data_IF_820293982679
#
_entry.id   IF_820293982679
#
_cell.length_a   1.000
_cell.length_b   1.000
_cell.length_c   1.000
_cell.angle_alpha   90.00
_cell.angle_beta   90.00
_cell.angle_gamma   90.00
#
_symmetry.space_group_name_H-M   'P 1'
#
loop_
_entity.id
_entity.type
_entity.pdbx_description
1 polymer ?
#
# COMPACT_ATOMS: atom_id res chain seq x y z
N UNK A 1 -18.59 -39.56 7.14
CA UNK A 1 -17.59 -39.29 7.92
C UNK A 1 -16.54 -38.28 8.18
N UNK A 2 -16.78 -37.02 9.10
CA UNK A 2 -15.78 -35.86 9.04
C UNK A 2 -14.40 -36.08 9.48
N UNK A 3 -13.52 -36.29 8.59
CA UNK A 3 -12.31 -36.90 8.74
C UNK A 3 -11.68 -35.42 10.00
N UNK A 4 -11.41 -35.93 11.00
CA UNK A 4 -10.87 -35.08 12.45
C UNK A 4 -9.79 -34.49 11.47
N UNK A 5 -9.51 -33.39 10.87
CA UNK A 5 -8.34 -33.12 10.13
C UNK A 5 -7.36 -32.57 11.26
N UNK A 6 -5.98 -32.87 11.50
CA UNK A 6 -5.34 -32.73 12.23
C UNK A 6 -5.20 -31.21 12.94
N UNK A 7 -5.38 -30.64 14.51
CA UNK A 7 -5.49 -29.32 14.62
C UNK A 7 -4.08 -29.04 14.19
N UNK A 8 -3.53 -27.53 13.08
CA UNK A 8 -3.26 -27.29 13.29
C UNK A 8 -2.23 -26.62 14.33
N UNK A 9 -1.19 -26.31 14.04
CA UNK A 9 -0.30 -25.85 15.58
C UNK A 9 -0.77 -24.37 15.24
N UNK A 10 -0.90 -24.07 16.82
CA UNK A 10 -0.92 -22.48 17.14
C UNK A 10 0.58 -21.63 17.10
N UNK A 11 0.38 -20.26 16.56
CA UNK A 11 1.71 -19.81 16.43
C UNK A 11 1.92 -19.10 17.71
N UNK A 12 1.04 -19.43 18.96
CA UNK A 12 1.65 -19.16 20.13
C UNK A 12 2.24 -19.95 21.13
N UNK A 13 2.67 -21.38 20.50
CA UNK A 13 3.27 -22.60 20.89
C UNK A 13 3.95 -22.89 19.90
N UNK A 14 4.49 -22.65 18.82
CA UNK A 14 5.80 -22.92 18.02
C UNK A 14 5.23 -22.54 16.72
N UNK A 15 5.58 -21.28 16.51
CA UNK A 15 5.66 -20.30 15.33
C UNK A 15 6.40 -20.78 14.12
N UNK A 16 7.10 -21.64 14.11
CA UNK A 16 7.80 -22.57 13.07
C UNK A 16 7.25 -23.65 12.20
N UNK A 17 6.34 -24.39 13.28
CA UNK A 17 5.92 -25.93 13.40
C UNK A 17 4.34 -24.53 12.97
N UNK A 18 3.65 -24.29 12.99
CA UNK A 18 3.02 -23.32 12.31
C UNK A 18 3.07 -22.83 10.84
N UNK A 19 3.74 -22.31 10.64
CA UNK A 19 4.46 -21.53 9.32
C UNK A 19 4.66 -22.87 8.50
N UNK A 20 5.42 -24.15 8.94
CA UNK A 20 5.53 -24.69 8.31
C UNK A 20 4.54 -25.84 8.15
N UNK A 21 3.43 -26.04 8.66
CA UNK A 21 2.14 -26.67 8.13
C UNK A 21 1.60 -25.81 7.13
N UNK A 22 1.31 -24.75 7.45
CA UNK A 22 1.13 -23.79 6.63
C UNK A 22 1.13 -23.55 4.80
N UNK A 23 2.85 -23.55 4.94
CA UNK A 23 3.55 -23.74 4.05
C UNK A 23 3.36 -24.37 2.79
N UNK A 24 2.78 -26.15 3.96
CA UNK A 24 2.67 -27.16 3.16
C UNK A 24 1.63 -27.79 2.54
N UNK A 25 0.62 -27.06 3.01
CA UNK A 25 -1.16 -26.55 2.74
C UNK A 25 -0.79 -25.65 1.52
N UNK A 26 0.19 -24.82 1.83
CA UNK A 26 0.32 -23.94 0.37
C UNK A 26 0.49 -24.49 -1.05
N UNK A 27 1.97 -25.69 -0.27
CA UNK A 27 2.41 -26.31 -1.32
C UNK A 27 1.37 -27.09 -2.42
N UNK A 28 0.25 -27.87 -1.29
CA UNK A 28 -0.91 -28.62 -1.92
C UNK A 28 -1.60 -27.31 -3.12
N UNK A 29 -2.09 -26.78 -2.32
CA UNK A 29 -2.64 -25.40 -3.18
C UNK A 29 -1.96 -25.20 -4.88
N UNK A 30 -0.72 -24.99 -4.34
CA UNK A 30 0.44 -24.29 -5.97
C UNK A 30 0.90 -24.91 -6.28
N UNK A 31 1.11 -26.16 -5.95
CA UNK A 31 2.29 -26.68 -6.20
C UNK A 31 1.70 -27.78 -7.42
N UNK A 32 0.27 -28.37 -7.07
CA UNK A 32 -0.05 -29.18 -8.37
C UNK A 32 0.34 -28.61 -10.16
N UNK A 33 0.69 -29.29 -10.62
CA UNK A 33 0.89 -28.85 -12.05
C UNK A 33 -0.83 -28.88 -12.89
N UNK A 34 -1.45 -30.23 -12.40
CA UNK A 34 -2.95 -30.57 -12.85
C UNK A 34 -3.81 -29.34 -11.49
N UNK A 35 -3.31 -28.44 -11.26
CA UNK A 35 -4.11 -27.00 -10.24
C UNK A 35 -5.20 -27.15 -10.57
N UNK A 36 -6.36 -27.44 -9.92
CA UNK A 36 -7.55 -27.50 -10.87
C UNK A 36 -7.68 -26.23 -10.93
N UNK A 37 -7.65 -25.96 -12.53
CA UNK A 37 -8.02 -24.11 -12.82
C UNK A 37 -9.63 -23.99 -12.09
N UNK A 38 -9.46 -23.14 -11.13
CA UNK A 38 -10.69 -22.87 -10.31
C UNK A 38 -11.47 -22.09 -11.58
N UNK A 39 -11.04 -21.91 -12.73
CA UNK A 39 -11.79 -21.66 -13.87
C UNK A 39 -13.26 -22.20 -14.36
N UNK A 40 -13.78 -22.07 -13.05
CA UNK A 40 -15.53 -22.33 -13.21
C UNK A 40 -16.37 -22.21 -12.41
N UNK A 41 -17.46 -21.29 -12.47
CA UNK A 41 -18.53 -21.08 -11.53
C UNK A 41 -19.13 -22.44 -10.19
N UNK A 42 -18.50 -23.36 -10.56
CA UNK A 42 -18.49 -25.06 -10.32
C UNK A 42 -18.06 -25.17 -8.66
N UNK A 43 -17.35 -23.82 -8.19
CA UNK A 43 -16.90 -24.62 -6.52
C UNK A 43 -16.45 -22.97 -6.27
N UNK A 44 -16.16 -22.10 -6.80
CA UNK A 44 -16.64 -20.56 -5.72
C UNK A 44 -18.09 -19.90 -5.87
N UNK A 45 -18.74 -20.37 -6.60
CA UNK A 45 -19.75 -19.18 -6.54
C UNK A 45 -20.75 -20.43 -7.81
N UNK A 46 -21.98 -20.76 -8.02
CA UNK A 46 -22.87 -20.64 -8.93
C UNK A 46 -23.18 -19.51 -9.23
N UNK A 47 -23.86 -19.03 -10.32
CA UNK A 47 -24.07 -17.52 -10.97
C UNK A 47 -24.84 -17.23 -9.90
N UNK A 48 -26.00 -17.59 -9.13
CA UNK A 48 -26.79 -16.86 -8.26
C UNK A 48 -25.87 -16.42 -7.07
N UNK A 49 -25.00 -17.17 -6.61
CA UNK A 49 -23.79 -16.64 -5.70
C UNK A 49 -23.15 -14.97 -6.07
N UNK A 50 -22.92 -14.99 -7.06
CA UNK A 50 -22.38 -13.90 -7.97
C UNK A 50 -23.41 -12.54 -8.12
N UNK A 51 -24.77 -13.09 -8.51
CA UNK A 51 -25.69 -12.36 -7.61
C UNK A 51 -26.12 -11.64 -6.76
N UNK A 52 -26.09 -12.27 -5.66
CA UNK A 52 -26.29 -11.81 -4.59
C UNK A 52 -25.31 -11.64 -3.64
N UNK A 53 -23.41 -11.28 -3.89
CA UNK A 53 -22.44 -10.45 -3.47
C UNK A 53 -22.95 -9.41 -4.55
N UNK A 54 -23.16 -8.94 -5.59
CA UNK A 54 -23.39 -7.76 -6.68
C UNK A 54 -24.36 -6.63 -5.51
N UNK A 55 -26.04 -7.57 -5.53
CA UNK A 55 -26.86 -7.24 -4.74
C UNK A 55 -26.91 -6.78 -3.54
N UNK A 56 -25.79 -7.05 -2.82
CA UNK A 56 -25.84 -6.50 -1.40
C UNK A 56 -24.75 -5.41 -1.13
N UNK A 57 -25.02 -4.14 -0.74
CA UNK A 57 -24.70 -2.64 -0.49
C UNK A 57 -23.89 -3.33 0.36
N UNK A 58 -24.06 -3.90 1.42
CA UNK A 58 -22.96 -4.44 2.55
C UNK A 58 -21.70 -4.66 1.93
N UNK A 59 -21.57 -6.10 1.06
CA UNK A 59 -20.49 -6.52 0.30
C UNK A 59 -20.21 -5.30 -0.82
N UNK A 60 -20.36 -4.31 -1.67
CA UNK A 60 -20.21 -3.46 -1.70
C UNK A 60 -19.27 -2.40 -1.34
N UNK A 61 -19.59 -2.35 -0.22
CA UNK A 61 -19.49 -1.07 1.01
C UNK A 61 -18.47 -1.55 1.63
N UNK A 62 -18.36 -2.88 1.95
CA UNK A 62 -17.04 -3.83 2.45
C UNK A 62 -15.95 -3.46 1.74
N UNK A 63 -16.03 -3.82 0.56
CA UNK A 63 -15.18 -3.69 -0.81
C UNK A 63 -14.25 -3.01 -1.09
N UNK A 64 -15.32 -1.54 -1.38
CA UNK A 64 -15.00 -0.33 -1.43
C UNK A 64 -13.67 0.38 0.09
N UNK A 65 -14.12 0.23 1.00
CA UNK A 65 -13.70 0.50 2.15
C UNK A 65 -12.19 -0.15 2.47
N UNK A 66 -12.40 -1.19 1.72
CA UNK A 66 -11.13 -2.08 1.90
C UNK A 66 -10.24 -1.83 0.67
N UNK A 67 -10.51 -1.41 -0.62
CA UNK A 67 -9.61 -0.90 -1.50
C UNK A 67 -8.89 0.52 -0.58
N UNK A 68 -9.92 1.69 -0.20
CA UNK A 68 -9.51 3.02 0.54
C UNK A 68 -8.77 2.48 1.22
N UNK A 69 -8.88 1.78 2.18
CA UNK A 69 -7.85 1.21 3.60
C UNK A 69 -6.12 0.50 3.11
N UNK A 70 -6.41 -0.09 2.07
CA UNK A 70 -4.93 -0.81 1.71
C UNK A 70 -4.35 0.27 0.76
N UNK A 71 -5.13 1.11 0.17
CA UNK A 71 -4.39 2.32 -0.91
C UNK A 71 -4.06 3.14 0.25
N UNK A 72 -4.29 3.63 1.01
CA UNK A 72 -3.85 4.13 2.66
C UNK A 72 -2.88 3.25 3.03
N UNK A 73 -3.11 2.24 3.65
CA UNK A 73 -1.47 1.10 3.89
C UNK A 73 -0.93 1.11 3.01
N UNK A 74 -1.10 1.07 1.63
CA UNK A 74 0.14 0.84 0.92
C UNK A 74 1.07 2.38 0.94
N UNK A 75 0.58 3.62 0.55
CA UNK A 75 0.74 4.44 0.76
C UNK A 75 1.71 5.07 2.22
N UNK A 76 1.20 4.73 3.17
CA UNK A 76 2.07 4.76 4.54
C UNK A 76 2.85 3.86 4.27
N UNK A 77 3.13 2.40 3.58
CA UNK A 77 4.06 1.64 3.56
C UNK A 77 5.15 2.45 2.87
N UNK A 78 4.84 3.14 1.76
CA UNK A 78 5.94 3.57 1.08
C UNK A 78 6.67 4.69 1.59
N UNK A 79 6.37 5.62 2.22
CA UNK A 79 6.75 6.43 3.30
C UNK A 79 7.53 5.83 4.44
N UNK A 80 7.09 4.92 4.90
CA UNK A 80 8.03 4.58 6.04
C UNK A 80 9.16 4.00 5.63
N UNK A 81 9.03 3.17 4.21
CA UNK A 81 10.17 2.48 3.41
C UNK A 81 11.23 3.34 3.75
N UNK A 82 10.67 4.30 2.09
CA UNK A 82 11.54 5.40 2.10
C UNK A 82 12.04 6.03 3.20
N UNK A 83 11.44 6.57 4.32
CA UNK A 83 12.34 6.57 5.56
C UNK A 83 13.34 5.94 6.16
N UNK A 84 13.35 4.75 6.47
CA UNK A 84 13.94 3.20 6.12
C UNK A 84 15.12 3.11 5.54
N UNK A 85 14.91 3.19 4.47
CA UNK A 85 16.32 3.12 3.32
C UNK A 85 16.87 4.18 3.60
N UNK A 86 16.80 5.17 3.92
CA UNK A 86 17.16 6.70 3.60
C UNK A 86 18.36 6.67 4.65
N UNK A 87 17.48 6.58 5.71
CA UNK A 87 18.20 7.32 7.37
C UNK A 87 18.39 5.92 7.95
N UNK A 88 18.08 4.90 8.09
CA UNK A 88 18.32 3.64 9.08
C UNK A 88 19.28 3.06 7.95
N UNK A 89 19.70 2.75 7.16
CA UNK A 89 20.51 1.75 6.03
C UNK A 89 19.68 0.54 5.97
N UNK A 90 18.42 1.00 5.79
CA UNK A 90 18.03 -0.79 6.07
C UNK A 90 18.29 -2.54 5.18
N UNK A 91 18.74 -1.53 3.99
CA UNK A 91 18.70 -2.42 2.94
C UNK A 91 20.18 -3.12 3.39
N UNK A 92 21.20 -2.35 3.84
CA UNK A 92 22.41 -3.19 3.84
C UNK A 92 22.19 -3.77 5.31
N UNK A 93 21.63 -3.14 6.37
CA UNK A 93 20.98 -4.07 7.93
C UNK A 93 20.58 -5.25 7.20
N UNK A 94 19.58 -5.29 6.66
CA UNK A 94 18.52 -6.30 6.02
C UNK A 94 19.28 -7.93 5.55
N UNK A 95 20.48 -7.20 4.40
CA UNK A 95 21.45 -7.89 3.78
C UNK A 95 22.53 -8.44 4.80
N UNK A 96 22.92 -7.88 5.77
CA UNK A 96 24.17 -8.24 6.69
C UNK A 96 23.40 -9.11 7.78
N UNK A 97 22.25 -9.65 7.63
CA UNK A 97 21.85 -10.52 8.67
C UNK A 97 21.87 -11.68 8.60
N UNK A 98 22.12 -12.55 9.39
CA UNK A 98 22.24 -13.61 9.32
C UNK A 98 20.64 -14.59 8.57
N UNK A 99 20.45 -15.75 7.89
CA UNK A 99 19.15 -16.53 7.91
C UNK A 99 18.22 -16.83 8.69
N UNK A 100 18.65 -17.12 9.75
CA UNK A 100 17.99 -17.31 10.89
C UNK A 100 17.24 -15.99 11.57
N UNK A 101 18.03 -14.84 11.88
CA UNK A 101 17.83 -13.42 12.13
C UNK A 101 16.56 -12.87 10.86
N UNK A 102 16.56 -13.24 9.40
CA UNK A 102 15.83 -12.89 8.73
C UNK A 102 14.64 -13.59 9.27
N UNK A 103 14.64 -14.77 8.99
CA UNK A 103 13.95 -16.14 9.19
C UNK A 103 12.66 -15.43 11.06
N UNK A 104 13.40 -15.09 11.69
CA UNK A 104 12.70 -14.62 13.36
C UNK A 104 11.99 -13.52 12.46
N UNK A 105 12.67 -12.21 11.85
CA UNK A 105 11.45 -11.15 11.43
C UNK A 105 10.20 -11.75 10.46
N UNK A 106 10.75 -12.62 9.82
CA UNK A 106 9.57 -12.64 8.59
C UNK A 106 8.26 -13.42 10.07
N UNK A 107 8.60 -14.40 10.56
CA UNK A 107 7.85 -15.23 11.24
C UNK A 107 7.01 -14.23 12.28
N UNK A 108 7.99 -13.41 12.85
CA UNK A 108 7.32 -12.29 13.79
C UNK A 108 6.39 -11.24 13.24
N UNK A 109 6.55 -10.54 11.88
CA UNK A 109 5.72 -9.94 11.14
C UNK A 109 4.68 -10.67 10.76
N UNK A 110 4.63 -12.19 10.13
CA UNK A 110 3.57 -12.99 9.92
C UNK A 110 2.28 -13.29 11.35
N UNK A 111 2.87 -13.24 12.48
CA UNK A 111 2.06 -13.46 13.79
C UNK A 111 1.61 -11.76 13.76
N UNK A 112 2.07 -11.08 13.91
CA UNK A 112 1.53 -9.75 14.35
C UNK A 112 0.65 -9.14 13.16
N UNK A 113 0.80 -9.60 12.17
CA UNK A 113 -0.45 -9.74 11.02
C UNK A 113 -1.64 -10.70 11.46
N UNK A 114 -1.29 -12.13 11.43
CA UNK A 114 -2.68 -13.12 11.97
C UNK A 114 -3.29 -12.02 13.08
N UNK A 115 -2.32 -11.58 14.08
CA UNK A 115 -2.91 -10.89 15.01
C UNK A 115 -3.69 -9.91 15.39
N UNK A 116 -3.44 -9.05 13.98
CA UNK A 116 -4.38 -7.98 13.84
C UNK A 116 -5.79 -8.05 13.25
N UNK A 117 -5.87 -9.97 12.33
CA UNK A 117 -7.26 -9.63 12.32
C UNK A 117 -7.59 -11.29 12.31
N UNK A 118 -8.46 -12.19 12.95
CA UNK A 118 -8.55 -13.18 12.77
C UNK A 118 -9.02 -14.16 11.47
N UNK A 119 -9.39 -12.87 10.37
CA UNK A 119 -9.62 -13.48 8.69
C UNK A 119 -8.10 -13.59 8.32
N UNK A 120 -6.89 -13.07 8.78
CA UNK A 120 -6.00 -13.00 7.85
C UNK A 120 -4.44 -13.87 8.07
N UNK A 121 -5.08 -14.87 8.84
CA UNK A 121 -4.80 -16.37 8.87
C UNK A 121 -5.26 -16.88 7.64
N UNK A 122 -6.72 -17.23 7.34
CA UNK A 122 -7.55 -17.31 6.27
C UNK A 122 -6.52 -17.01 4.56
N UNK A 123 -6.57 -15.81 4.55
CA UNK A 123 -5.72 -14.78 3.69
C UNK A 123 -4.85 -15.01 3.14
N UNK A 124 -3.74 -15.78 3.96
CA UNK A 124 -2.52 -15.77 4.09
C UNK A 124 -2.33 -17.42 2.34
N UNK A 125 -3.45 -17.86 2.38
CA UNK A 125 -3.71 -19.24 0.93
C UNK A 125 -3.98 -18.02 -0.23
N UNK A 126 -4.14 -16.77 -0.30
CA UNK A 126 -4.15 -16.12 -1.46
C UNK A 126 -2.59 -15.28 -1.62
N UNK A 127 -1.50 -15.65 -1.08
CA UNK A 127 -0.38 -15.16 -0.70
C UNK A 127 0.66 -16.21 -1.08
N UNK A 128 1.01 -16.77 -2.08
CA UNK A 128 1.78 -18.00 -2.33
C UNK A 128 3.72 -17.71 -2.51
N UNK A 129 3.54 -15.89 -2.55
CA UNK A 129 4.75 -15.37 -2.64
C UNK A 129 5.48 -15.32 -0.66
N UNK A 130 3.98 -15.23 0.04
CA UNK A 130 4.74 -15.23 1.46
C UNK A 130 5.02 -16.64 2.44
N UNK A 131 6.47 -16.75 1.90
CA UNK A 131 6.54 -18.40 2.08
C UNK A 131 8.47 -17.95 2.46
N UNK A 132 8.62 -18.86 4.04
CA UNK A 132 10.06 -18.12 4.14
C UNK A 132 11.29 -18.81 3.36
N UNK A 133 10.59 -19.98 2.50
CA UNK A 133 12.47 -20.61 1.70
C UNK A 133 12.11 -19.81 0.15
N UNK A 134 10.80 -18.79 -0.24
CA UNK A 134 11.00 -17.72 -1.35
C UNK A 134 11.61 -16.22 -0.10
N UNK A 135 11.25 -15.87 0.51
CA UNK A 135 11.60 -14.63 1.25
C UNK A 135 13.10 -14.96 1.07
N UNK A 136 13.52 -16.08 2.40
CA UNK A 136 14.92 -16.00 3.12
C UNK A 136 16.12 -16.55 1.91
N UNK A 137 15.71 -17.30 1.37
CA UNK A 137 16.82 -18.39 0.88
C UNK A 137 18.14 -17.70 -0.10
N UNK A 138 17.28 -16.94 -1.37
CA UNK A 138 17.88 -15.90 -1.99
C UNK A 138 18.42 -14.93 -1.92
N UNK A 139 19.84 -14.70 -2.84
CA UNK A 139 20.43 -13.42 -2.36
C UNK A 139 20.08 -12.57 -1.49
N UNK A 140 20.97 -13.56 0.19
CA UNK A 140 21.09 -12.69 1.19
C UNK A 140 19.64 -11.97 2.18
N UNK A 141 18.64 -12.44 1.46
CA UNK A 141 17.34 -11.96 1.42
C UNK A 141 16.57 -11.05 0.83
N UNK A 142 17.36 -10.81 -0.52
CA UNK A 142 16.87 -9.77 -1.64
C UNK A 142 15.42 -10.25 -1.64
N UNK A 143 14.63 -11.34 -1.71
CA UNK A 143 13.05 -11.33 -2.53
C UNK A 143 12.37 -10.97 -1.35
N UNK A 144 12.65 -10.48 -0.10
CA UNK A 144 11.80 -9.86 1.01
C UNK A 144 12.05 -8.53 0.48
N UNK A 145 13.12 -7.92 0.32
CA UNK A 145 13.63 -6.24 -0.55
C UNK A 145 12.78 -5.98 -1.80
N UNK A 146 12.85 -7.30 -2.63
CA UNK A 146 11.91 -7.11 -3.82
C UNK A 146 10.20 -6.78 -3.68
N UNK A 147 10.14 -7.76 -2.52
CA UNK A 147 8.42 -7.69 -2.45
C UNK A 147 8.25 -6.28 -1.42
N UNK A 148 9.22 -5.65 -0.97
CA UNK A 148 8.97 -4.85 -0.45
C UNK A 148 9.04 -3.53 -1.16
N UNK A 149 9.53 -3.54 -2.02
CA UNK A 149 9.60 -2.12 -3.47
C UNK A 149 8.81 -2.64 -4.20
N UNK A 150 7.89 -3.91 -4.36
CA UNK A 150 7.04 -4.27 -5.66
C UNK A 150 5.74 -3.49 -5.07
N UNK A 151 5.62 -3.51 -3.21
CA UNK A 151 4.19 -3.24 -2.80
C UNK A 151 4.44 -1.42 -2.55
N UNK A 152 5.41 -0.61 -3.34
CA UNK A 152 6.09 0.82 -2.40
C UNK A 152 4.95 1.07 -3.82
N UNK A 153 4.43 2.38 -4.10
CA UNK A 153 3.85 3.40 -4.65
C UNK A 153 5.34 4.21 -5.22
N UNK A 154 4.85 4.71 -6.37
CA UNK A 154 5.69 6.27 -7.21
C UNK A 154 5.71 7.14 -6.10
N UNK A 155 4.74 7.45 -5.96
CA UNK A 155 3.96 9.15 -5.20
C UNK A 155 3.63 8.05 -4.16
N UNK A 156 4.38 8.62 -3.13
CA UNK A 156 4.34 8.23 -1.63
C UNK A 156 3.50 9.25 -0.92
N UNK A 157 2.67 10.49 -1.66
CA UNK A 157 2.36 11.80 -1.17
C UNK A 157 0.43 11.39 -1.15
N UNK A 158 -0.12 11.28 -3.03
CA UNK A 158 -1.11 11.48 -3.06
C UNK A 158 -1.20 9.24 -2.35
N UNK A 159 -2.52 9.21 -2.21
CA UNK A 159 -3.60 7.94 -2.01
C UNK A 159 -3.86 7.59 -3.05
N UNK A 160 -3.47 6.54 -3.73
CA UNK A 160 -3.94 6.14 -4.88
C UNK A 160 -5.45 5.85 -4.80
N UNK A 161 -6.08 5.63 -6.09
CA UNK A 161 -7.42 5.63 -6.19
C UNK A 161 -7.94 4.17 -6.23
N UNK A 162 -6.69 3.42 -6.43
CA UNK A 162 -6.61 1.72 -6.25
C UNK A 162 -5.54 1.42 -5.68
N UNK A 163 -5.16 0.60 -4.75
CA UNK A 163 -4.33 -0.49 -4.03
C UNK A 163 -3.17 -0.79 -5.72
N UNK A 164 -1.76 -0.26 -6.14
CA UNK A 164 -1.30 -1.18 -6.55
C UNK A 164 -1.01 -2.64 -6.49
N UNK A 165 -1.91 -3.63 -7.10
CA UNK A 165 -1.60 -4.86 -6.58
C UNK A 165 0.08 -5.22 -7.28
N UNK A 166 0.14 -6.76 -6.40
CA UNK A 166 1.39 -7.53 -6.58
C UNK A 166 0.86 -8.23 -7.76
N UNK A 167 1.41 -8.42 -9.06
CA UNK A 167 1.86 -9.30 -10.04
C UNK A 167 1.85 -10.91 -10.21
N UNK A 168 1.30 -12.00 -9.77
CA UNK A 168 1.39 -13.06 -9.85
C UNK A 168 0.38 -14.15 -10.33
N UNK A 169 1.37 -14.51 -11.51
CA UNK A 169 0.75 -15.75 -12.16
C UNK A 169 0.18 -17.10 -11.36
N UNK A 170 0.76 -17.58 -10.07
CA UNK A 170 0.00 -18.37 -9.69
C UNK A 170 -1.31 -17.98 -8.82
N UNK A 171 -1.34 -16.79 -8.33
CA UNK A 171 -2.53 -15.90 -7.73
C UNK A 171 -3.71 -16.33 -8.79
N UNK A 172 -3.02 -15.26 -9.95
CA UNK A 172 -4.12 -14.77 -11.26
C UNK A 172 -4.67 -16.05 -12.03
N UNK A 173 -3.93 -17.29 -12.17
CA UNK A 173 -4.95 -18.81 -12.08
C UNK A 173 -5.45 -19.11 -11.09
N UNK A 174 -5.51 -19.26 -9.82
CA UNK A 174 -6.09 -19.29 -8.64
C UNK A 174 -7.69 -18.47 -8.86
N UNK A 175 -7.52 -17.05 -9.44
CA UNK A 175 -8.58 -16.39 -9.04
C UNK A 175 -9.60 -16.18 -10.29
N UNK A 176 -9.02 -16.99 -11.47
CA UNK A 176 -9.36 -16.63 -12.82
C UNK A 176 -9.41 -15.86 -13.12
N UNK A 177 -8.35 -14.95 -13.47
CA UNK A 177 -8.30 -13.27 -13.89
C UNK A 177 -8.30 -12.88 -15.35
N UNK A 178 -8.29 -14.21 -16.16
CA UNK A 178 -8.13 -14.41 -17.28
C UNK A 178 -9.56 -14.40 -18.09
N UNK A 179 -10.57 -15.00 -17.23
CA UNK A 179 -12.00 -15.02 -17.97
C UNK A 179 -12.50 -13.43 -17.89
N UNK A 180 -12.43 -12.76 -18.86
CA UNK A 180 -12.99 -11.69 -19.06
C UNK A 180 -14.38 -11.89 -19.31
N UNK A 181 -14.97 -11.30 -17.99
CA UNK A 181 -16.57 -11.93 -17.39
C UNK A 181 -17.24 -10.02 -17.42
N UNK A 182 -18.43 -10.12 -18.05
CA UNK A 182 -19.38 -8.78 -18.16
C UNK A 182 -20.64 -9.08 -16.57
N UNK A 183 -20.34 -10.12 -15.79
CA UNK A 183 -20.57 -10.54 -14.75
C UNK A 183 -20.68 -9.68 -13.48
N UNK A 184 -21.31 -8.21 -13.05
CA UNK A 184 -20.66 -7.32 -12.28
C UNK A 184 -20.49 -7.78 -10.75
N UNK A 185 -20.92 -9.27 -9.85
CA UNK A 185 -20.61 -9.88 -9.01
C UNK A 185 -19.72 -10.63 -8.82
N UNK A 186 -19.18 -11.31 -10.21
CA UNK A 186 -17.92 -11.97 -10.17
C UNK A 186 -16.54 -10.64 -10.44
N UNK A 187 -16.55 -9.63 -11.28
CA UNK A 187 -15.88 -8.76 -11.18
C UNK A 187 -15.77 -8.07 -9.80
N UNK A 188 -16.78 -7.91 -8.82
CA UNK A 188 -16.89 -7.64 -7.18
C UNK A 188 -15.68 -8.39 -6.74
N UNK A 189 -16.14 -9.65 -7.05
CA UNK A 189 -15.60 -10.86 -5.90
C UNK A 189 -13.90 -10.95 -6.44
N UNK A 190 -13.89 -10.70 -7.93
CA UNK A 190 -12.81 -10.62 -8.08
C UNK A 190 -11.75 -9.59 -7.44
N UNK A 191 -12.36 -8.19 -7.40
CA UNK A 191 -12.02 -7.29 -7.21
C UNK A 191 -11.10 -7.53 -4.90
N UNK A 192 -12.44 -8.03 -5.09
CA UNK A 192 -12.87 -8.30 -3.51
C UNK A 192 -11.14 -9.44 -2.86
N UNK A 193 -10.90 -10.12 -3.72
CA UNK A 193 -10.51 -10.79 -3.69
C UNK A 193 -8.34 -10.29 -3.83
N UNK A 194 -8.22 -9.85 -4.79
CA UNK A 194 -7.48 -9.26 -4.94
C UNK A 194 -6.88 -7.94 -3.75
N UNK A 195 -7.75 -7.48 -3.24
CA UNK A 195 -7.85 -6.41 -2.31
C UNK A 195 -7.70 -7.29 -0.93
N UNK A 196 -7.94 -8.05 -0.74
CA UNK A 196 -7.78 -8.83 0.31
C UNK A 196 -6.36 -9.27 0.46
N UNK A 197 -5.58 -9.83 -0.85
CA UNK A 197 -4.14 -10.60 -0.96
C UNK A 197 -3.22 -9.14 -0.89
N UNK A 198 -3.75 -8.15 -1.34
CA UNK A 198 -2.83 -6.96 -1.46
C UNK A 198 -2.68 -6.23 0.43
N UNK A 199 -3.96 -6.48 0.39
CA UNK A 199 -4.12 -5.71 2.04
C UNK A 199 -3.29 -7.01 2.80
N UNK A 200 -2.98 -8.12 2.76
CA UNK A 200 -2.22 -8.99 3.65
C UNK A 200 -1.12 -8.60 3.39
N UNK A 201 -0.51 -8.60 1.92
CA UNK A 201 1.11 -8.38 2.01
C UNK A 201 1.57 -7.00 2.92
N UNK A 202 0.55 -5.92 2.36
CA UNK A 202 1.04 -4.93 2.97
C UNK A 202 1.31 -5.00 4.22
N UNK A 203 0.27 -5.61 5.01
CA UNK A 203 0.21 -5.53 6.62
C UNK A 203 1.42 -6.29 6.68
N UNK A 204 1.66 -7.64 6.28
CA UNK A 204 3.37 -8.31 6.16
C UNK A 204 4.03 -7.76 6.22
N UNK A 205 4.36 -7.32 4.77
CA UNK A 205 5.66 -6.55 5.06
C UNK A 205 5.77 -5.26 5.70
N UNK A 206 5.26 -4.12 6.33
CA UNK A 206 4.37 -3.85 7.09
C UNK A 206 5.06 -3.73 9.01
N UNK A 207 4.39 -5.09 9.02
CA UNK A 207 4.60 -6.09 10.23
C UNK A 207 6.14 -6.33 10.31
N UNK A 208 6.62 -6.90 9.33
CA UNK A 208 7.87 -7.27 9.20
C UNK A 208 8.97 -5.89 9.40
N UNK A 209 8.79 -4.61 8.89
CA UNK A 209 9.47 -3.70 8.93
C UNK A 209 9.82 -3.32 10.63
N UNK A 210 8.38 -3.35 10.92
CA UNK A 210 8.35 -2.47 12.30
C UNK A 210 8.99 -3.51 13.42
N UNK A 211 8.59 -4.55 13.23
CA UNK A 211 9.23 -6.52 13.93
C UNK A 211 11.06 -5.67 13.85
N UNK A 212 11.59 -5.77 12.57
CA UNK A 212 12.70 -5.30 12.59
C UNK A 212 13.63 -4.29 13.10
N UNK A 213 12.74 -3.28 13.36
CA UNK A 213 12.97 -1.75 14.29
C UNK A 213 12.69 -2.16 15.50
N UNK A 214 11.87 -2.94 15.89
CA UNK A 214 11.60 -3.07 17.38
C UNK A 214 10.55 -2.13 18.02
N UNK A 215 9.34 -1.63 16.82
CA UNK A 215 8.47 -1.10 16.93
C UNK A 215 7.56 -1.61 16.95
N UNK A 216 6.43 -1.06 17.46
CA UNK A 216 4.99 -1.85 17.04
C UNK A 216 3.94 -0.63 17.17
N UNK A 217 3.05 -1.14 16.37
CA UNK A 217 1.48 -0.14 15.76
C UNK A 217 0.87 -1.06 15.74
N UNK A 218 -0.21 -0.13 16.57
CA UNK A 218 -1.74 -0.87 16.58
C UNK A 218 -2.80 -0.11 15.07
N UNK A 219 -2.34 -1.37 14.37
CA UNK A 219 -3.55 -1.06 12.89
C UNK A 219 -4.48 -0.96 12.97
N UNK A 220 -5.55 0.06 13.65
CA UNK A 220 -6.90 -0.02 13.77
C UNK A 220 -7.57 -0.54 12.37
N UNK A 221 -8.16 -1.65 12.95
CA UNK A 221 -8.51 -2.15 11.16
C UNK A 221 -10.39 -1.57 11.31
N UNK A 222 -10.79 -1.25 10.32
CA UNK A 222 -12.07 -0.61 10.42
C UNK A 222 -13.09 -2.61 10.70
N UNK A 223 -13.64 -2.31 11.48
CA UNK A 223 -14.44 -3.31 11.82
C UNK A 223 -15.65 -2.74 11.23
N UNK A 224 -16.25 -4.25 10.22
CA UNK A 224 -17.24 -3.46 9.12
C UNK A 224 -18.74 -4.01 10.59
N UNK A 225 -19.54 -3.32 10.48
CA UNK A 225 -20.84 -2.82 10.71
C UNK A 225 -21.27 -4.16 10.42
N UNK A 226 -21.79 -5.15 11.21
CA UNK A 226 -22.53 -6.33 11.10
C UNK A 226 -23.29 -6.18 9.81
N UNK A 227 -23.22 -6.59 8.77
CA UNK A 227 -24.84 -6.97 7.93
C UNK A 227 -25.80 -6.90 8.28
N UNK A 228 -26.62 -5.84 8.46
CA UNK A 228 -28.15 -5.69 9.17
C UNK A 228 -28.77 -7.03 9.43
N UNK A 229 -29.62 -7.29 10.53
CA UNK A 229 -30.05 -8.50 10.06
C UNK A 229 -31.47 -8.42 8.86
N UNK A 230 -31.52 -7.41 8.49
CA UNK A 230 -32.63 -7.23 7.12
C UNK A 230 -31.55 -8.06 5.28
N UNK A 231 -31.72 -9.03 5.46
CA UNK A 231 -32.65 -9.89 4.11
C UNK A 231 -32.61 -11.26 3.97
N UNK A 232 -33.50 -11.83 3.31
CA UNK A 232 -33.38 -13.27 3.13
C UNK A 232 -32.32 -13.97 1.99
N UNK A 233 -32.01 -12.87 1.48
CA UNK A 233 -30.77 -13.67 0.35
C UNK A 233 -29.33 -13.92 1.00
N UNK A 234 -29.02 -13.57 1.90
CA UNK A 234 -27.97 -14.39 2.53
C UNK A 234 -28.22 -15.75 3.51
N UNK A 235 -29.63 -16.14 3.62
CA UNK A 235 -30.40 -17.51 4.36
C UNK A 235 -30.70 -18.19 2.84
N UNK A 236 -31.09 -17.48 1.52
CA UNK A 236 -30.86 -18.11 0.64
C UNK A 236 -29.10 -18.53 0.27
N UNK A 237 -28.29 -17.86 0.14
CA UNK A 237 -27.15 -18.01 0.27
C UNK A 237 -26.73 -19.75 0.92
N UNK A 238 -26.72 -19.57 2.40
CA UNK A 238 -26.96 -20.13 3.42
C UNK A 238 -27.65 -21.63 3.23
N UNK A 239 -28.94 -21.92 2.67
CA UNK A 239 -29.50 -22.69 1.80
C UNK A 239 -29.00 -23.47 0.59
N UNK A 240 -28.56 -22.59 -0.19
CA UNK A 240 -27.82 -23.01 -1.47
C UNK A 240 -26.19 -23.24 -1.25
N UNK A 241 -25.67 -23.28 -0.18
CA UNK A 241 -24.48 -23.25 0.52
C UNK A 241 -24.60 -25.01 1.29
N UNK A 242 -25.49 -25.39 1.59
CA UNK A 242 -25.61 -26.06 3.01
C UNK A 242 -25.09 -26.14 4.19
N UNK A 243 -25.37 -24.86 4.42
CA UNK A 243 -24.09 -24.59 5.31
C UNK A 243 -25.28 -24.37 6.95
N UNK A 244 -24.78 -24.54 8.24
CA UNK A 244 -25.97 -24.21 9.19
C UNK A 244 -25.78 -22.81 9.65
N UNK A 245 -27.04 -22.58 9.96
CA UNK A 245 -26.96 -21.37 10.76
C UNK A 245 -26.10 -20.56 11.32
N UNK A 246 -25.30 -21.61 12.43
CA UNK A 246 -24.35 -21.60 13.38
C UNK A 246 -22.80 -20.69 12.73
N UNK A 247 -23.01 -21.58 11.58
CA UNK A 247 -21.32 -21.47 10.68
C UNK A 247 -21.59 -19.98 9.95
N UNK A 248 -22.62 -19.68 9.60
CA UNK A 248 -23.11 -18.37 8.94
C UNK A 248 -23.41 -16.72 10.02
N UNK A 249 -23.70 -17.16 11.20
CA UNK A 249 -23.56 -16.72 12.14
C UNK A 249 -22.58 -15.80 12.52
N UNK A 250 -21.21 -17.03 12.34
CA UNK A 250 -19.47 -16.81 13.17
C UNK A 250 -19.34 -16.04 11.78
N UNK A 251 -19.46 -16.22 10.03
CA UNK A 251 -19.08 -15.35 9.47
C UNK A 251 -19.82 -13.74 9.00
N UNK A 252 -20.83 -13.42 9.73
CA UNK A 252 -21.87 -12.47 9.86
C UNK A 252 -22.01 -11.56 11.28
N UNK A 253 -21.12 -12.41 12.08
CA UNK A 253 -21.17 -11.34 13.10
C UNK A 253 -19.77 -11.06 13.82
N UNK A 254 -19.47 -10.05 12.93
CA UNK A 254 -18.50 -9.09 13.56
C UNK A 254 -19.39 -8.41 14.68
N UNK A 255 -19.18 -9.02 15.97
CA UNK A 255 -19.76 -8.14 16.81
C UNK A 255 -18.40 -6.98 17.13
N UNK A 256 -18.89 -5.96 17.63
CA UNK A 256 -17.95 -5.15 18.37
C UNK A 256 -17.48 -3.88 17.42
N UNK A 257 -17.75 -3.95 15.52
CA UNK A 257 -17.68 -2.91 14.72
C UNK A 257 -18.12 -1.41 15.24
N UNK A 258 -17.19 -0.59 15.61
CA UNK A 258 -18.51 0.78 15.93
C UNK A 258 -17.91 1.49 14.44
N UNK A 259 -18.97 1.95 14.47
CA UNK A 259 -19.21 3.10 13.05
C UNK A 259 -18.40 4.00 12.94
N UNK A 260 -17.24 4.34 12.45
CA UNK A 260 -16.11 5.29 12.11
C UNK A 260 -16.90 6.31 10.70
N UNK A 261 -16.80 7.64 11.28
CA UNK A 261 -16.95 8.75 10.03
C UNK A 261 -16.43 8.67 8.75
N UNK A 262 -17.55 8.14 7.77
CA UNK A 262 -17.13 8.63 5.95
C UNK A 262 -16.14 9.20 5.46
N UNK A 263 -15.99 10.34 6.09
CA UNK A 263 -14.97 11.50 5.72
C UNK A 263 -13.57 12.04 6.50
N UNK A 264 -13.35 11.31 7.58
CA UNK A 264 -12.18 11.51 8.26
C UNK A 264 -11.76 10.70 9.27
N UNK A 265 -12.72 9.48 8.78
CA UNK A 265 -12.40 7.91 9.54
C UNK A 265 -11.75 7.70 11.10
N UNK A 266 -12.78 8.71 11.78
CA UNK A 266 -12.16 8.93 13.60
C UNK A 266 -13.51 7.78 13.69
N UNK A 267 -13.41 7.52 14.89
CA UNK A 267 -14.74 6.50 15.49
C UNK A 267 -15.04 7.49 16.46
N UNK A 268 -16.40 7.55 17.08
CA UNK A 268 -17.32 7.96 17.83
C UNK A 268 -16.10 8.44 19.04
N UNK A 269 -15.88 7.47 19.95
CA UNK A 269 -14.73 7.34 21.10
C UNK A 269 -13.94 8.41 20.97
N UNK A 270 -13.13 8.20 19.60
CA UNK A 270 -12.25 9.51 19.27
C UNK A 270 -12.57 10.59 19.36
N UNK A 271 -13.72 11.30 19.19
CA UNK A 271 -14.13 12.74 18.89
C UNK A 271 -14.51 13.15 20.25
N UNK A 272 -14.10 14.68 20.93
CA UNK A 272 -14.15 14.84 21.59
C UNK A 272 -15.76 15.59 21.61
N UNK A 273 -16.17 15.21 22.76
CA UNK A 273 -17.75 15.67 22.92
C UNK A 273 -19.11 14.86 22.25
N UNK A 274 -18.36 13.66 21.56
CA UNK A 274 -19.16 13.18 20.44
C UNK A 274 -19.63 11.81 21.22
N UNK A 275 -21.15 11.68 21.57
CA UNK A 275 -21.21 10.44 22.07
C UNK A 275 -22.07 9.26 20.92
N UNK A 276 -22.25 9.94 19.44
CA UNK A 276 -22.75 9.21 18.41
C UNK A 276 -22.31 10.01 17.07
N UNK A 277 -22.38 8.75 16.13
CA UNK A 277 -22.01 9.45 14.55
C UNK A 277 -23.60 9.49 13.95
N UNK A 278 -23.67 10.50 13.08
CA UNK A 278 -24.83 10.90 12.58
C UNK A 278 -25.48 10.08 11.09
N UNK A 279 -26.13 9.15 10.77
CA UNK A 279 -26.29 8.67 9.87
C UNK A 279 -27.02 9.36 8.47
N UNK A 280 -26.25 8.70 7.21
CA UNK A 280 -26.94 9.71 6.01
C UNK A 280 -28.40 9.09 6.06
N UNK A 281 -29.92 9.99 5.96
CA UNK A 281 -30.81 8.79 6.26
C UNK A 281 -31.37 8.74 4.89
N UNK A 282 -30.93 8.89 3.29
CA UNK A 282 -31.34 8.16 2.40
C UNK A 282 -30.00 7.15 2.41
N UNK A 283 -29.01 7.06 2.37
CA UNK A 283 -28.78 5.81 2.64
C UNK A 283 -28.70 4.79 3.59
N UNK A 284 -29.67 5.07 4.47
CA UNK A 284 -29.81 4.49 5.47
C UNK A 284 -31.33 3.55 5.22
N UNK A 285 -32.47 4.33 4.25
CA UNK A 285 -33.42 4.14 3.61
C UNK A 285 -32.96 2.62 2.67
N UNK A 286 -32.17 2.71 2.03
CA UNK A 286 -31.91 1.69 1.09
C UNK A 286 -30.77 0.67 1.63
N UNK A 287 -30.83 0.65 3.40
CA UNK A 287 -29.38 -0.37 3.55
C UNK A 287 -28.45 0.07 4.06
N UNK A 288 -27.76 1.15 3.43
CA UNK A 288 -26.74 1.63 3.56
C UNK A 288 -25.96 2.07 4.27
N UNK A 289 -24.82 2.32 5.01
CA UNK A 289 -24.85 2.33 6.77
C UNK A 289 -23.17 3.84 6.01
N UNK A 290 -23.80 4.46 5.71
CA UNK A 290 -22.71 6.07 5.88
C UNK A 290 -23.14 6.75 7.02
N UNK A 291 -22.15 7.32 8.31
CA UNK A 291 -22.04 7.69 9.49
C UNK A 291 -20.92 9.09 9.08
N UNK A 292 -21.20 10.19 10.16
CA UNK A 292 -20.46 11.15 9.82
C UNK A 292 -20.27 11.67 11.46
N UNK A 293 -19.12 12.36 11.72
CA UNK A 293 -19.48 12.93 13.04
C UNK A 293 -19.55 14.50 12.84
N UNK A 294 -19.75 14.73 11.80
CA UNK A 294 -20.66 16.41 11.67
C UNK A 294 -20.76 16.99 10.53
N UNK A 295 -21.89 17.76 10.16
CA UNK A 295 -22.12 18.37 9.47
C UNK A 295 -20.72 18.52 8.59
N UNK A 296 -19.79 19.36 8.41
CA UNK A 296 -18.75 19.62 7.82
C UNK A 296 -18.08 18.35 7.22
N UNK A 297 -18.05 17.39 7.79
CA UNK A 297 -17.71 16.34 7.33
C UNK A 297 -18.55 15.29 6.10
N UNK A 298 -19.78 15.34 6.39
CA UNK A 298 -20.74 14.83 5.50
C UNK A 298 -20.94 15.84 4.65
N UNK A 299 -20.86 17.44 4.19
CA UNK A 299 -20.29 18.40 3.22
C UNK A 299 -19.28 17.94 2.57
N UNK A 300 -18.46 17.80 2.94
CA UNK A 300 -17.17 17.20 2.68
C UNK A 300 -16.91 16.14 1.45
N UNK A 301 -17.99 15.14 2.08
CA UNK A 301 -17.79 13.72 1.61
C UNK A 301 -18.82 13.81 0.27
N UNK A 302 -20.03 14.91 0.70
CA UNK A 302 -21.05 15.17 -0.57
C UNK A 302 -20.36 15.76 -1.86
N UNK A 303 -19.35 16.48 -1.64
CA UNK A 303 -18.76 16.96 -2.66
C UNK A 303 -17.20 16.41 -3.48
N UNK A 304 -16.45 15.62 -2.32
CA UNK A 304 -14.76 15.44 -2.67
C UNK A 304 -15.13 14.49 -1.82
N UNK A 305 -15.99 13.06 -1.61
CA UNK A 305 -15.60 11.73 -1.71
C UNK A 305 -15.21 11.24 -2.56
N UNK A 306 -14.95 10.05 -2.42
CA UNK A 306 -14.61 8.74 -3.19
C UNK A 306 -14.84 7.66 -3.40
N UNK A 307 -16.05 7.34 -4.33
CA UNK A 307 -16.22 8.65 -5.26
C UNK A 307 -17.16 9.85 -4.34
N UNK A 308 -17.66 10.69 -4.91
CA UNK A 308 -18.84 11.62 -4.15
C UNK A 308 -19.73 11.54 -3.69
N UNK A 309 -20.14 11.16 -2.42
CA UNK A 309 -21.56 10.64 -1.83
C UNK A 309 -23.01 11.32 -2.53
N UNK A 310 -22.73 12.10 -2.79
CA UNK A 310 -23.91 13.08 -4.02
C UNK A 310 -24.21 12.10 -5.21
N UNK A 311 -23.08 11.27 -5.70
CA UNK A 311 -23.34 10.53 -7.01
C UNK A 311 -23.62 8.78 -6.75
N UNK A 312 -23.91 8.82 -5.19
CA UNK A 312 -24.13 7.14 -4.63
C UNK A 312 -25.42 7.00 -3.88
N UNK A 313 -25.80 8.63 -3.20
CA UNK A 313 -26.44 8.71 -2.41
C UNK A 313 -27.87 8.26 -2.40
N UNK A 314 -28.11 7.46 -1.74
CA UNK A 314 -29.64 6.93 -2.17
C UNK A 314 -29.80 6.01 -3.27
N UNK A 315 -28.67 5.71 -4.03
CA UNK A 315 -28.52 4.49 -5.60
C UNK A 315 -28.00 3.53 -4.84
N UNK A 316 -28.70 2.15 -5.35
CA UNK A 316 -28.07 0.59 -5.20
C UNK A 316 -27.06 0.65 -5.54
N UNK A 317 -27.21 0.81 -7.32
CA UNK A 317 -26.17 0.17 -7.92
C UNK A 317 -24.99 1.52 -8.31
N UNK A 318 -25.22 2.78 -8.10
CA UNK A 318 -24.26 3.93 -8.03
C UNK A 318 -23.11 3.41 -7.43
N UNK A 319 -23.32 2.92 -6.57
CA UNK A 319 -21.85 2.05 -5.57
C UNK A 319 -21.08 1.29 -6.21
N UNK A 320 -21.68 0.43 -6.57
CA UNK A 320 -21.21 -1.19 -7.24
C UNK A 320 -20.25 -0.50 -8.49
N UNK A 321 -21.51 0.68 -9.57
CA UNK A 321 -20.75 1.08 -10.77
C UNK A 321 -19.49 1.74 -10.16
N UNK A 322 -19.47 2.71 -9.01
CA UNK A 322 -18.29 3.63 -9.22
C UNK A 322 -16.75 2.70 -8.41
N UNK A 323 -17.39 1.28 -7.92
CA UNK A 323 -16.68 0.57 -7.05
C UNK A 323 -15.70 -0.61 -8.40
N UNK A 324 -16.34 -0.43 -9.21
CA UNK A 324 -15.92 -1.28 -10.71
C UNK A 324 -15.44 -0.56 -11.38
N UNK A 325 -15.80 0.17 -11.64
CA UNK A 325 -15.02 1.54 -12.77
C UNK A 325 -13.79 1.82 -12.00
N UNK A 326 -12.40 0.69 -12.90
CA UNK A 326 -11.48 1.39 -12.42
C UNK A 326 -11.22 2.94 -13.09
N UNK A 327 -10.22 3.66 -12.09
CA UNK A 327 -9.92 5.32 -12.00
C UNK A 327 -8.55 4.93 -13.79
N UNK A 328 -8.49 3.39 -13.86
CA UNK A 328 -7.58 3.58 -15.25
C UNK A 328 -7.96 4.12 -16.50
N UNK A 329 -7.18 5.05 -17.20
CA UNK A 329 -7.55 5.93 -18.55
C UNK A 329 -8.26 6.88 -18.41
N UNK A 330 -8.53 7.63 -17.24
CA UNK A 330 -8.70 9.41 -17.06
C UNK A 330 -7.72 9.99 -16.57
N UNK A 331 -6.77 9.76 -17.11
CA UNK A 331 -6.14 11.22 -17.04
C UNK A 331 -6.76 12.12 -16.23
N UNK A 332 -7.26 13.08 -14.52
CA UNK A 332 -7.50 14.16 -14.52
C UNK A 332 -7.46 14.90 -15.62
N UNK A 333 -8.10 15.23 -16.73
CA UNK A 333 -7.83 17.07 -17.53
C UNK A 333 -7.91 17.54 -16.42
N UNK A 334 -6.72 18.48 -16.62
CA UNK A 334 -6.88 19.69 -15.62
C UNK A 334 -7.90 20.39 -15.92
N UNK A 335 -9.17 20.46 -15.05
CA UNK A 335 -10.17 20.91 -15.23
C UNK A 335 -9.79 22.31 -16.08
N UNK A 336 -10.20 22.71 -17.28
CA UNK A 336 -9.98 24.01 -17.64
C UNK A 336 -10.21 25.18 -16.39
N UNK A 337 -9.53 25.73 -15.70
CA UNK A 337 -9.95 26.91 -14.46
C UNK A 337 -10.11 28.21 -15.74
N UNK A 338 -11.11 28.19 -15.78
CA UNK A 338 -11.74 29.85 -16.33
C UNK A 338 -11.95 30.39 -14.85
N UNK A 339 -10.66 30.83 -14.60
CA UNK A 339 -10.69 31.76 -13.71
C UNK A 339 -10.30 33.45 -14.55
N UNK A 340 -11.22 33.93 -14.82
CA UNK A 340 -10.66 35.45 -15.26
C UNK A 340 -9.81 35.83 -14.11
N UNK A 341 -8.51 36.47 -14.83
CA UNK A 341 -7.98 37.59 -13.96
C UNK A 341 -6.96 37.29 -13.09
N UNK A 342 -5.73 36.99 -13.32
CA UNK A 342 -4.62 37.54 -12.71
C UNK A 342 -3.75 37.58 -11.65
N UNK A 343 -3.71 36.08 -11.37
CA UNK A 343 -2.54 35.53 -10.41
C UNK A 343 -2.73 34.25 -10.21
N UNK A 344 -2.76 33.16 -11.42
CA UNK A 344 -2.66 32.14 -11.23
C UNK A 344 -1.06 31.83 -11.18
N UNK A 345 -0.36 31.03 -10.50
CA UNK A 345 1.13 30.45 -10.47
C UNK A 345 -0.14 29.58 -10.84
N UNK A 346 0.36 28.65 -12.17
CA UNK A 346 -0.06 27.37 -12.48
C UNK A 346 0.69 26.48 -11.65
N UNK A 347 -0.49 25.70 -10.88
CA UNK A 347 0.15 24.45 -9.66
C UNK A 347 1.22 23.09 -10.82
N UNK A 348 2.38 24.04 -11.32
CA UNK A 348 3.26 23.24 -11.67
C UNK A 348 4.12 22.60 -10.65
N UNK A 349 3.95 21.35 -10.99
CA UNK A 349 5.07 20.61 -9.16
C UNK A 349 6.15 20.74 -9.57
N UNK A 350 6.64 20.81 -8.65
CA UNK A 350 8.16 21.36 -8.41
C UNK A 350 9.01 20.37 -9.02
N UNK A 351 8.93 19.52 -9.10
CA UNK A 351 9.89 18.17 -9.66
C UNK A 351 9.23 17.58 -10.80
N UNK A 352 9.87 17.32 -12.37
CA UNK A 352 9.35 16.77 -12.74
C UNK A 352 9.02 15.29 -13.03
N UNK A 353 7.81 15.03 -13.70
CA UNK A 353 7.29 13.44 -13.44
C UNK A 353 8.63 12.50 -14.06
N UNK A 354 9.20 11.75 -13.63
CA UNK A 354 10.25 10.42 -14.26
C UNK A 354 9.56 10.18 -15.50
N UNK A 355 10.53 9.87 -16.89
CA UNK A 355 10.80 9.54 -17.95
C UNK A 355 9.85 7.79 -17.80
N UNK A 356 9.73 7.32 -18.98
CA UNK A 356 9.03 6.25 -19.40
C UNK A 356 10.51 5.41 -18.84
N UNK A 357 10.70 4.32 -17.98
CA UNK A 357 11.57 3.39 -17.67
C UNK A 357 12.06 3.73 -16.43
N UNK A 358 12.24 4.96 -16.03
CA UNK A 358 13.13 5.38 -14.72
C UNK A 358 12.16 5.91 -13.45
N UNK A 359 12.38 4.65 -12.88
CA UNK A 359 11.96 4.32 -11.44
C UNK A 359 13.37 5.50 -10.07
N UNK A 360 12.19 6.28 -9.54
CA UNK A 360 12.91 7.12 -8.36
C UNK A 360 13.31 6.25 -7.64
N UNK A 361 14.38 5.91 -6.83
CA UNK A 361 15.20 5.76 -5.47
C UNK A 361 14.41 5.69 -4.60
N UNK A 362 13.89 4.70 -3.24
CA UNK A 362 13.46 5.58 -1.95
C UNK A 362 14.08 6.18 -1.61
N UNK A 363 15.64 6.86 -1.83
CA UNK A 363 16.79 7.40 -1.33
C UNK A 363 15.91 8.60 -1.60
N UNK A 364 15.97 8.79 -3.13
CA UNK A 364 15.82 9.69 -4.05
C UNK A 364 14.26 10.68 -3.51
N UNK A 365 13.28 9.78 -3.25
CA UNK A 365 11.60 9.76 -2.80
C UNK A 365 11.78 10.51 -1.17
N UNK A 366 13.11 10.21 -0.56
CA UNK A 366 12.81 10.94 0.78
C UNK A 366 13.79 12.36 0.52
N UNK A 367 14.90 12.82 -0.26
CA UNK A 367 15.37 13.84 -0.83
C UNK A 367 14.16 14.82 -1.00
N UNK A 368 13.58 14.60 -1.81
CA UNK A 368 12.06 15.48 -2.54
C UNK A 368 11.63 15.38 -1.45
N UNK A 369 10.79 14.43 -0.17
CA UNK A 369 9.93 14.92 0.66
C UNK A 369 10.68 16.12 1.61
N UNK A 370 11.70 15.83 1.66
CA UNK A 370 12.38 17.08 3.17
C UNK A 370 12.22 18.46 2.06
N UNK A 371 12.95 18.22 0.74
CA UNK A 371 12.58 19.42 -0.04
C UNK A 371 11.31 20.19 0.10
N UNK A 372 10.02 19.65 -0.59
CA UNK A 372 8.97 19.70 -0.13
C UNK A 372 8.18 20.60 0.92
N UNK A 373 8.79 19.38 2.23
CA UNK A 373 8.27 20.49 3.45
C UNK A 373 9.07 21.48 3.73
N UNK A 374 10.36 22.01 2.99
CA UNK A 374 11.11 23.01 2.91
C UNK A 374 11.63 23.78 1.55
N UNK A 375 10.77 24.49 1.02
CA UNK A 375 10.65 25.05 0.06
C UNK A 375 12.36 25.99 -0.36
N UNK A 376 12.93 26.50 0.85
CA UNK A 376 13.61 27.42 0.30
C UNK A 376 15.25 26.90 0.53
N UNK A 377 14.98 25.43 0.59
CA UNK A 377 16.27 24.39 0.87
C UNK A 377 16.84 24.08 -0.71
N UNK A 378 18.02 23.80 -0.77
CA UNK A 378 18.32 23.51 -2.54
C UNK A 378 18.61 21.44 -2.39
N UNK A 379 19.30 21.96 -0.55
CA UNK A 379 19.49 20.07 -0.50
C UNK A 379 19.22 19.43 0.75
N UNK A 380 19.38 18.77 0.94
CA UNK A 380 19.28 18.00 2.35
C UNK A 380 20.97 16.90 2.60
N UNK A 381 21.52 17.24 3.19
CA UNK A 381 22.91 16.14 3.33
C UNK A 381 21.63 15.36 4.37
N UNK A 382 21.66 13.84 4.06
CA UNK A 382 20.70 12.93 5.11
C UNK A 382 21.63 12.52 5.74
N UNK A 383 21.39 12.42 7.19
CA UNK A 383 22.78 12.23 8.64
C UNK A 383 21.60 10.73 8.94
N UNK A 384 22.45 9.53 9.49
CA UNK A 384 22.03 8.45 10.31
C UNK A 384 21.41 9.11 11.23
N UNK A 385 20.68 8.91 12.36
CA UNK A 385 19.59 8.73 13.51
C UNK A 385 21.31 8.78 14.71
N UNK A 386 21.04 9.92 15.55
CA UNK A 386 20.02 10.39 15.87
C UNK A 386 20.92 11.96 15.38
N UNK A 387 21.75 12.11 14.75
CA UNK A 387 22.30 13.53 13.72
C UNK A 387 21.26 13.99 13.19
N UNK A 388 20.99 15.43 13.69
CA UNK A 388 20.21 16.30 12.65
C UNK A 388 21.40 16.10 10.85
N UNK A 389 19.84 16.12 10.36
CA UNK A 389 20.36 16.44 8.55
C UNK A 389 20.85 17.87 8.75
N UNK A 390 21.91 18.02 7.47
CA UNK A 390 22.42 19.15 7.39
C UNK A 390 22.00 19.97 5.80
N UNK A 391 21.15 20.84 6.10
CA UNK A 391 20.58 21.26 5.21
C UNK A 391 21.45 22.49 4.09
N UNK A 392 21.18 22.45 2.93
CA UNK A 392 22.30 23.07 1.89
C UNK A 392 21.23 24.43 1.36
N UNK A 393 21.76 25.66 0.72
CA UNK A 393 21.26 26.82 0.63
C UNK A 393 22.33 26.92 -0.20
N UNK A 394 22.36 27.43 -1.63
CA UNK A 394 23.34 28.39 -2.20
C UNK A 394 23.58 29.67 -2.40
N UNK A 395 23.89 30.39 -1.91
CA UNK A 395 24.04 31.87 -1.52
C UNK A 395 24.17 32.42 -2.89
N UNK A 396 24.55 32.05 -4.01
CA UNK A 396 24.57 32.40 -5.23
C UNK A 396 23.51 32.24 -5.98
N UNK A 397 22.63 33.25 -6.63
CA UNK A 397 21.95 32.90 -7.47
C UNK A 397 22.17 31.91 -8.69
N UNK A 398 23.00 31.95 -9.36
CA UNK A 398 24.01 31.39 -10.46
C UNK A 398 24.12 30.01 -10.33
N UNK A 399 24.44 29.49 -8.95
CA UNK A 399 24.79 29.08 -8.23
C UNK A 399 23.52 28.03 -7.97
N UNK A 400 22.27 28.62 -7.39
CA UNK A 400 20.94 27.91 -7.27
C UNK A 400 20.62 27.54 -8.67
N UNK A 401 20.33 28.27 -9.45
CA UNK A 401 19.89 28.27 -10.55
C UNK A 401 20.31 26.70 -11.96
N UNK A 402 21.63 26.90 -11.87
CA UNK A 402 22.55 25.29 -12.21
C UNK A 402 22.45 24.36 -11.47
N UNK A 403 22.34 24.41 -9.94
CA UNK A 403 21.96 23.18 -9.53
C UNK A 403 20.88 22.60 -9.25
N UNK A 404 19.79 23.54 -9.35
CA UNK A 404 18.51 23.89 -9.65
C UNK A 404 17.64 23.05 -11.38
N UNK A 405 18.54 22.90 -12.16
CA UNK A 405 18.61 22.69 -13.47
C UNK A 405 19.04 21.25 -13.96
N UNK A 406 20.26 20.88 -12.69
CA UNK A 406 20.81 19.48 -12.84
C UNK A 406 19.90 18.56 -12.15
N UNK A 407 19.49 18.99 -10.73
CA UNK A 407 18.34 18.47 -10.17
C UNK A 407 17.22 17.89 -10.85
N UNK A 408 16.36 18.76 -11.17
CA UNK A 408 15.61 18.47 -11.99
C UNK A 408 15.73 17.71 -13.12
N UNK A 409 16.66 17.87 -13.69
CA UNK A 409 17.13 16.94 -14.96
C UNK A 409 17.49 15.31 -14.15
N UNK A 410 18.20 15.02 -13.25
CA UNK A 410 18.38 13.69 -12.52
C UNK A 410 17.45 13.08 -11.91
N UNK A 411 16.38 14.01 -11.56
CA UNK A 411 15.13 13.38 -10.98
C UNK A 411 14.21 13.20 -11.96
N UNK A 412 14.13 13.66 -13.56
CA UNK A 412 13.72 13.16 -14.66
C UNK A 412 13.79 11.81 -15.25
N UNK A 413 14.93 11.84 -14.96
CA UNK A 413 15.85 10.40 -15.25
C UNK A 413 17.21 10.19 -15.20
N UNK A 414 17.55 8.72 -15.66
CA UNK A 414 18.89 8.27 -15.16
C UNK A 414 19.99 9.46 -16.06
N UNK A 415 20.65 10.55 -15.25
CA UNK A 415 21.60 11.50 -15.44
C UNK A 415 22.92 11.41 -15.55
N UNK A 416 24.23 10.47 -15.25
CA UNK A 416 25.30 10.80 -14.43
C UNK A 416 25.68 12.18 -14.48
N UNK A 417 26.20 12.26 -15.51
CA UNK A 417 26.84 13.88 -15.54
C UNK A 417 25.93 15.07 -15.14
N UNK A 418 24.96 15.00 -15.26
CA UNK A 418 23.99 16.22 -14.33
C UNK A 418 24.19 15.70 -12.61
N UNK A 419 24.34 14.17 -12.42
CA UNK A 419 24.48 14.10 -10.82
C UNK A 419 25.89 14.43 -10.46
N UNK A 420 26.80 13.99 -11.08
CA UNK A 420 28.40 14.60 -11.42
C UNK A 420 28.26 16.10 -11.29
N UNK A 421 27.58 16.53 -11.98
CA UNK A 421 27.58 18.58 -11.61
C UNK A 421 27.24 18.85 -10.24
N UNK A 422 25.83 18.18 -9.70
CA UNK A 422 25.23 18.05 -8.29
C UNK A 422 26.65 17.94 -7.55
N UNK A 423 27.41 16.60 -7.29
CA UNK A 423 28.39 16.57 -6.71
C UNK A 423 29.47 17.58 -6.21
N UNK A 424 29.89 18.11 -7.39
CA UNK A 424 30.37 19.63 -7.75
C UNK A 424 30.11 20.53 -7.13
N UNK A 425 28.95 20.72 -6.82
CA UNK A 425 28.47 21.97 -6.18
C UNK A 425 27.71 21.45 -4.91
N UNK A 426 27.50 20.18 -4.50
CA UNK A 426 27.44 20.12 -2.66
C UNK A 426 29.10 19.83 -1.99
N UNK A 427 29.49 19.13 -3.20
CA UNK A 427 31.56 19.21 -2.09
C UNK A 427 32.00 20.16 -1.15
N UNK A 428 31.57 21.17 -1.12
CA UNK A 428 31.97 22.24 -0.27
C UNK A 428 31.11 22.31 0.45
N UNK A 429 29.64 22.26 0.59
CA UNK A 429 28.75 22.02 1.91
C UNK A 429 29.07 20.84 2.14
N UNK A 430 29.45 19.57 1.94
CA UNK A 430 29.63 18.35 2.72
C UNK A 430 30.73 18.50 3.22
N UNK A 431 32.04 19.01 2.88
CA UNK A 431 32.76 19.05 3.88
C UNK A 431 32.82 19.87 5.34
N UNK A 432 32.14 21.49 4.65
CA UNK A 432 31.97 22.00 5.90
C UNK A 432 30.78 21.76 6.40
N UNK A 433 29.98 20.81 6.57
CA UNK A 433 28.91 20.11 7.49
C UNK A 433 29.86 19.63 8.72
N UNK A 434 29.34 20.03 10.02
CA UNK A 434 29.27 19.57 11.62
C UNK A 434 28.54 19.19 11.84
N UNK A 435 28.08 18.01 12.45
CA UNK A 435 29.80 16.96 12.55
C UNK A 435 29.97 16.85 11.04
N UNK A 436 31.34 16.25 10.93
CA UNK A 436 31.78 15.58 9.63
C UNK A 436 30.94 14.96 8.54
N UNK A 437 29.91 15.34 7.98
CA UNK A 437 29.63 14.88 6.98
C UNK A 437 30.26 14.13 5.97
N UNK A 438 31.41 14.45 5.43
CA UNK A 438 32.46 14.02 4.40
C UNK A 438 32.35 13.88 3.26
N UNK A 439 33.29 13.99 2.16
CA UNK A 439 32.82 13.56 0.45
C UNK A 439 32.44 12.63 0.36
N UNK A 440 33.17 11.44 1.52
CA UNK A 440 32.46 10.08 0.74
C UNK A 440 30.91 9.55 1.36
N UNK A 441 30.39 9.92 2.08
CA UNK A 441 28.89 10.45 2.43
C UNK A 441 28.64 11.18 1.31
N UNK A 442 28.84 12.02 0.62
CA UNK A 442 27.84 12.75 -0.05
C UNK A 442 28.00 11.68 -1.28
N UNK A 443 28.88 11.03 -1.71
CA UNK A 443 29.15 10.11 -2.92
C UNK A 443 28.30 8.89 -2.42
N UNK A 444 28.23 8.30 -1.71
CA UNK A 444 27.68 7.42 -1.15
C UNK A 444 25.95 7.91 -0.96
N UNK A 445 25.50 9.16 -0.59
CA UNK A 445 24.14 9.05 -0.85
C UNK A 445 23.95 9.64 -2.46
N UNK A 446 24.61 10.07 -2.99
CA UNK A 446 24.02 10.20 -4.56
C UNK A 446 24.04 9.43 -5.55
N UNK A 447 24.71 8.01 -5.05
CA UNK A 447 24.76 6.66 -5.55
C UNK A 447 23.51 6.08 -5.30
N UNK A 448 22.71 6.26 -3.71
CA UNK A 448 21.98 5.31 -3.31
C UNK A 448 20.43 6.78 -3.88
N UNK A 449 20.48 7.81 -4.13
CA UNK A 449 19.30 8.37 -4.56
C UNK A 449 19.71 8.12 -6.00
N UNK A 450 20.65 8.44 -7.04
CA UNK A 450 20.59 8.53 -8.50
C UNK A 450 21.06 7.22 -9.04
N UNK A 451 21.30 6.10 -8.17
CA UNK A 451 22.15 4.82 -8.69
C UNK A 451 23.62 5.45 -9.74
N UNK A 452 24.04 6.27 -9.02
CA UNK A 452 25.51 6.91 -10.21
C UNK A 452 26.52 6.79 -9.06
N UNK A 453 27.78 6.30 -9.57
CA UNK A 453 28.54 6.37 -9.08
C UNK A 453 29.74 7.55 -9.31
N UNK A 454 30.03 8.63 -8.50
CA UNK A 454 30.71 9.83 -8.90
C UNK A 454 32.19 9.40 -9.17
N UNK A 455 32.87 8.42 -8.86
CA UNK A 455 34.11 7.78 -8.71
C UNK A 455 34.86 7.80 -10.45
N UNK A 456 33.21 6.54 -10.44
CA UNK A 456 33.68 6.20 -12.24
C UNK A 456 32.90 6.85 -13.36
N UNK A 457 32.48 7.94 -12.58
CA UNK A 457 31.91 9.18 -13.81
C UNK A 457 32.97 10.15 -14.12
N UNK A 458 33.90 10.56 -12.90
CA UNK A 458 34.74 10.69 -12.41
C UNK A 458 36.53 10.58 -13.99
N UNK A 459 36.10 9.52 -13.49
CA UNK A 459 37.30 8.52 -14.28
C UNK A 459 37.14 8.60 -15.40
N UNK A 460 35.78 8.42 -16.43
CA UNK A 460 35.49 8.61 -17.87
C UNK A 460 35.65 9.92 -18.00
N UNK A 461 35.29 11.37 -17.39
CA UNK A 461 35.82 12.32 -17.83
C UNK A 461 36.75 12.90 -17.77
N UNK A 462 38.08 11.92 -17.00
CA UNK A 462 39.62 12.31 -17.30
C UNK A 462 39.78 11.39 -18.57
N UNK A 463 39.21 9.78 -18.85
CA UNK A 463 39.82 9.28 -20.03
C UNK A 463 39.25 10.02 -21.30
N UNK A 464 38.06 11.31 -21.59
CA UNK A 464 37.87 12.02 -22.98
C UNK A 464 38.54 12.75 -22.70
N UNK A 465 39.37 13.61 -21.69
CA UNK A 465 40.26 14.88 -21.82
C UNK A 465 41.63 14.83 -21.64
N UNK A 466 42.37 13.66 -21.31
CA UNK A 466 43.53 12.87 -21.92
C UNK A 466 43.41 12.49 -22.53
#
# INVERSE_FOLDING_TARGET
MVSMEPKSPSFNVDRVAWNRAWEQELAGFYGSRDMPSYTGPSLIGTPPMWDILAASDASVQLTNNMVEETAILQRNLSQKAVFRFAKDDFESKWKSCTSETREKWILEGLVRTCQASPHFEERRMLCPEVTLPRLNLKGNGQPFLDLLQALCLEDIYTVPANPKPLPSDAFNRFNGHDVSTQDRGCQLYQLTTLTKRTYFLVMFVWNVLLAFHGESRTVFLRKLAPASKSKPSMQQVVKLLGLKNKDVKRYVSCKGAEPACQNCRLFADQIEGLTALVACSRCKSIGRHVYYCGRSCQVNDYKNGNPPHKQICGNTDALLDATLSSPESKPKAKTPHTSTDEDQSEDIPRWPAPQPGYTRSPALQYQLLLLDEHPNLDYVLVRPEPQPDTTVVFPNAIGHFFFGLCMRRAVACYSPMEVYHMYQALEPSARKAMPAFGVEKLKEQLKKEYGVDIDEVHARIQAVLG
#
